data_IF_296423776430
#
_entry.id   IF_296423776430
#
_cell.length_a   1.000
_cell.length_b   1.000
_cell.length_c   1.000
_cell.angle_alpha   90.00
_cell.angle_beta   90.00
_cell.angle_gamma   90.00
#
_symmetry.space_group_name_H-M   'P 1'
#
loop_
_entity.id
_entity.type
_entity.pdbx_description
1 polymer ?
#
# COMPACT_ATOMS: atom_id res chain seq x y z
N UNK A 1 1.26 21.98 -3.78
CA UNK A 1 1.32 20.89 -3.74
C UNK A 1 0.94 20.13 -2.07
N UNK A 2 0.30 18.82 -1.83
CA UNK A 2 -0.21 18.99 -0.39
C UNK A 2 0.11 17.36 -0.40
N UNK A 3 0.71 16.91 0.32
CA UNK A 3 0.91 15.86 1.10
C UNK A 3 -0.68 15.25 2.03
N UNK A 4 -1.31 14.11 1.74
CA UNK A 4 -2.16 14.49 2.67
C UNK A 4 -2.26 12.97 3.00
N UNK A 5 -2.66 12.77 5.01
CA UNK A 5 -2.55 11.11 5.38
C UNK A 5 -3.64 11.36 6.06
N UNK A 6 -4.29 10.62 6.22
CA UNK A 6 -5.27 10.29 6.88
C UNK A 6 -5.63 8.79 7.95
N UNK A 7 -5.68 8.63 9.36
CA UNK A 7 -6.03 7.91 9.58
C UNK A 7 -7.17 6.57 8.53
N UNK A 8 -6.47 5.61 8.91
CA UNK A 8 -7.61 4.81 8.10
C UNK A 8 -8.81 4.82 9.16
N UNK A 9 -10.00 4.66 8.22
CA UNK A 9 -11.25 5.01 9.18
C UNK A 9 -11.14 3.85 10.46
N UNK A 10 -11.94 3.99 11.03
CA UNK A 10 -11.69 3.36 12.46
C UNK A 10 -12.79 1.71 12.43
N UNK A 11 -13.86 2.12 11.41
CA UNK A 11 -15.06 1.15 11.05
C UNK A 11 -13.97 0.02 10.20
N UNK A 12 -13.13 0.16 9.54
CA UNK A 12 -12.76 -0.50 8.37
C UNK A 12 -11.37 -1.28 8.87
N UNK A 13 -10.37 -1.05 9.31
CA UNK A 13 -9.02 -1.56 10.40
C UNK A 13 -9.09 -2.08 11.57
N UNK A 14 -10.49 -1.60 12.35
CA UNK A 14 -10.43 -1.98 13.28
C UNK A 14 -10.13 -1.58 14.74
N UNK A 15 -10.25 -1.76 15.66
CA UNK A 15 -9.44 -1.10 17.21
C UNK A 15 -7.96 -1.49 17.20
N UNK A 16 -7.63 -1.99 16.29
CA UNK A 16 -5.97 -2.57 16.39
C UNK A 16 -5.14 -1.61 15.10
N UNK A 17 -6.03 -1.22 14.24
CA UNK A 17 -5.47 -0.38 13.04
C UNK A 17 -5.56 1.23 13.37
N UNK A 18 -6.05 1.47 14.82
CA UNK A 18 -6.43 2.71 15.62
C UNK A 18 -5.15 2.79 16.38
N UNK A 19 -4.63 1.37 17.13
CA UNK A 19 -4.00 0.95 17.99
C UNK A 19 -2.34 1.51 17.32
N UNK A 20 -2.53 1.24 15.86
CA UNK A 20 -1.35 1.08 14.71
C UNK A 20 -0.91 2.19 14.27
N UNK A 21 -1.82 3.42 14.56
CA UNK A 21 -1.55 4.37 13.69
C UNK A 21 -1.58 4.39 12.11
N UNK A 22 -2.83 3.01 11.50
CA UNK A 22 -2.34 3.05 9.92
C UNK A 22 -3.14 4.12 9.81
N UNK A 23 -2.66 4.94 8.41
CA UNK A 23 -2.70 6.07 7.49
C UNK A 23 -3.22 5.79 6.11
N UNK A 24 -3.96 5.88 5.58
CA UNK A 24 -4.25 6.04 3.91
C UNK A 24 -3.50 7.73 3.43
N UNK A 25 -2.74 7.49 2.38
CA UNK A 25 -2.20 8.73 1.61
C UNK A 25 -2.31 8.52 0.35
N UNK A 26 -2.11 10.29 0.13
CA UNK A 26 -2.56 10.46 -1.47
C UNK A 26 -1.70 11.77 -1.54
N UNK A 27 -1.52 12.86 -2.49
CA UNK A 27 -1.15 13.99 -2.89
C UNK A 27 -1.92 14.88 -3.83
N UNK A 28 -2.39 16.29 -3.33
CA UNK A 28 -3.29 16.29 -3.57
C UNK A 28 -2.52 17.70 -4.36
N UNK A 29 -2.78 18.71 -5.52
CA UNK A 29 -2.89 19.64 -6.17
C UNK A 29 -3.78 21.06 -5.97
N UNK A 30 -3.81 21.92 -5.39
CA UNK A 30 -3.92 22.60 -4.93
C UNK A 30 -3.92 23.76 -5.74
N UNK A 31 -4.35 24.55 -6.43
CA UNK A 31 -4.22 25.63 -7.07
C UNK A 31 -4.21 27.31 -6.55
N UNK A 32 -3.29 28.14 -6.91
CA UNK A 32 -2.84 28.74 -5.73
C UNK A 32 -3.87 30.33 -6.86
N UNK A 33 -4.76 30.13 -7.68
CA UNK A 33 -5.44 31.12 -8.24
C UNK A 33 -6.27 31.57 -7.60
N UNK A 34 -7.16 30.18 -7.22
CA UNK A 34 -8.66 30.15 -6.61
C UNK A 34 -8.70 28.82 -5.42
N UNK A 35 -7.61 28.46 -4.99
CA UNK A 35 -7.78 27.58 -3.69
C UNK A 35 -8.50 26.40 -4.09
N UNK A 36 -8.49 25.85 -5.51
CA UNK A 36 -9.60 24.53 -5.93
C UNK A 36 -8.07 23.97 -5.97
N UNK A 37 -8.83 22.28 -6.14
CA UNK A 37 -8.26 21.23 -5.94
C UNK A 37 -8.22 20.97 -7.52
N UNK A 38 -7.14 20.85 -7.94
CA UNK A 38 -7.13 20.37 -9.73
C UNK A 38 -7.05 19.10 -9.74
N UNK A 39 -6.37 18.29 -8.86
CA UNK A 39 -6.40 16.73 -9.05
C UNK A 39 -5.78 16.14 -7.84
N UNK A 40 -6.25 14.50 -7.32
CA UNK A 40 -5.46 14.36 -5.94
C UNK A 40 -5.03 12.86 -7.29
N UNK A 41 -3.57 12.12 -6.71
CA UNK A 41 -3.63 11.15 -6.75
C UNK A 41 -3.41 10.31 -5.90
N UNK A 42 -3.75 8.84 -5.87
CA UNK A 42 -3.76 7.76 -4.62
C UNK A 42 -3.68 6.49 -5.47
N UNK A 43 -3.24 5.37 -4.66
CA UNK A 43 -2.65 4.74 -5.19
C UNK A 43 -3.28 3.72 -4.26
N UNK A 44 -4.82 2.91 -4.24
CA UNK A 44 -5.64 2.22 -3.63
C UNK A 44 -6.10 0.96 -4.49
N UNK A 45 -6.85 0.28 -3.59
CA UNK A 45 -7.57 -1.38 -4.44
C UNK A 45 -8.87 -0.23 -4.97
N UNK A 46 -9.02 -1.35 -6.21
CA UNK A 46 -10.38 -0.79 -6.76
C UNK A 46 -11.61 -1.22 -6.18
N UNK A 47 -12.57 -0.32 -6.08
CA UNK A 47 -14.09 -0.48 -5.09
C UNK A 47 -14.96 -1.14 -5.64
N UNK A 48 -15.20 -2.03 -6.51
CA UNK A 48 -16.39 -2.28 -6.45
C UNK A 48 -17.54 -2.22 -5.94
N UNK A 49 -17.23 -2.37 -4.79
CA UNK A 49 -18.19 -2.44 -3.71
C UNK A 49 -17.30 -1.92 -1.98
N UNK A 50 -16.44 -0.79 -1.79
CA UNK A 50 -15.99 -1.06 0.02
C UNK A 50 -16.68 -1.33 0.49
N UNK A 51 -16.02 -2.68 1.30
CA UNK A 51 -16.49 -3.15 2.33
C UNK A 51 -14.94 -3.61 3.42
N UNK A 52 -15.31 -3.78 4.56
CA UNK A 52 -13.69 -3.97 5.34
C UNK A 52 -12.93 -5.40 4.77
N UNK A 53 -14.28 -6.09 4.13
CA UNK A 53 -13.38 -7.39 3.36
C UNK A 53 -12.53 -6.87 2.08
N UNK A 54 -12.60 -5.88 1.79
CA UNK A 54 -12.06 -5.69 0.20
C UNK A 54 -10.41 -5.67 0.55
N UNK A 55 -10.05 -5.43 1.65
CA UNK A 55 -8.22 -5.28 1.44
C UNK A 55 -7.60 -6.51 1.68
N UNK A 56 -8.84 -8.04 2.11
CA UNK A 56 -8.27 -9.00 2.44
C UNK A 56 -8.18 -9.63 1.34
N UNK A 57 -8.90 -9.23 0.61
CA UNK A 57 -8.75 -9.82 -1.46
C UNK A 57 -7.73 -9.56 -1.76
N UNK A 58 -6.79 -8.82 -1.33
CA UNK A 58 -5.53 -8.44 -2.26
C UNK A 58 -4.50 -8.99 -1.76
N UNK A 59 -4.73 -9.27 -0.21
CA UNK A 59 -3.84 -9.91 0.10
C UNK A 59 -3.58 -11.58 0.44
N UNK A 60 -4.93 -12.04 0.60
CA UNK A 60 -4.64 -13.16 0.61
C UNK A 60 -5.83 -13.14 -1.23
N UNK A 61 -5.48 -14.65 -1.65
CA UNK A 61 -5.71 -14.99 -2.86
C UNK A 61 -7.37 -15.82 -2.27
N UNK A 62 -8.40 -15.57 -3.45
CA UNK A 62 -9.90 -16.15 -3.85
C UNK A 62 -9.45 -17.94 -4.09
N UNK A 63 -10.26 -18.86 -3.32
CA UNK A 63 -10.20 -20.06 -4.05
C UNK A 63 -11.70 -20.21 -4.88
N UNK A 64 -11.04 -20.77 -6.31
CA UNK A 64 -12.67 -21.20 -6.77
C UNK A 64 -12.53 -22.89 -6.78
N UNK A 65 -13.84 -23.16 -6.61
CA UNK A 65 -13.92 -24.92 -7.02
C UNK A 65 -14.79 -24.91 -8.49
N UNK A 66 -14.16 -24.90 -8.92
CA UNK A 66 -14.92 -25.48 -10.84
C UNK A 66 -16.00 -26.68 -10.31
N UNK A 67 -17.31 -26.24 -10.26
CA UNK A 67 -18.27 -27.50 -9.33
C UNK A 67 -18.64 -28.50 -10.73
N UNK A 68 -18.06 -28.73 -11.71
CA UNK A 68 -17.98 -29.56 -12.80
C UNK A 68 -16.59 -30.29 -12.94
N UNK A 69 -15.38 -30.02 -12.72
CA UNK A 69 -14.40 -30.81 -12.43
C UNK A 69 -14.05 -31.30 -11.36
N UNK A 70 -14.67 -30.40 -10.33
CA UNK A 70 -13.76 -30.63 -8.91
C UNK A 70 -12.28 -30.06 -8.48
N UNK A 71 -12.11 -29.10 -9.54
CA UNK A 71 -10.95 -28.71 -9.56
C UNK A 71 -10.69 -26.99 -8.89
N UNK A 72 -9.48 -26.90 -8.04
CA UNK A 72 -9.79 -25.92 -6.84
C UNK A 72 -8.61 -25.00 -7.94
N UNK A 73 -9.06 -23.70 -8.55
CA UNK A 73 -8.19 -22.50 -8.94
C UNK A 73 -7.47 -21.54 -7.88
N UNK A 74 -6.42 -20.96 -7.46
CA UNK A 74 -6.56 -19.80 -6.69
C UNK A 74 -6.20 -18.89 -7.57
N UNK A 75 -7.07 -17.36 -7.44
CA UNK A 75 -7.50 -16.86 -8.32
C UNK A 75 -6.95 -15.48 -7.33
N UNK A 76 -6.50 -14.58 -8.07
CA UNK A 76 -6.30 -12.98 -7.08
C UNK A 76 -7.30 -11.77 -7.46
N UNK A 77 -7.92 -11.34 -6.24
CA UNK A 77 -7.98 -9.61 -7.13
C UNK A 77 -7.53 -9.46 -7.64
N UNK A 78 -7.39 -9.65 -9.07
CA UNK A 78 -6.72 -8.87 -10.28
C UNK A 78 -7.62 -7.58 -10.64
N UNK A 79 -6.93 -6.57 -9.96
CA UNK A 79 -7.07 -5.42 -10.18
C UNK A 79 -6.91 -4.11 -9.49
N UNK A 80 -5.74 -3.65 -9.20
CA UNK A 80 -5.22 -2.44 -8.67
C UNK A 80 -5.27 -1.46 -9.37
N UNK A 81 -5.98 -0.55 -9.34
CA UNK A 81 -6.32 0.85 -10.06
C UNK A 81 -5.76 1.62 -9.56
N UNK A 82 -5.07 2.38 -10.00
CA UNK A 82 -3.98 4.00 -9.25
C UNK A 82 -5.49 4.99 -9.76
N UNK A 83 -6.14 5.27 -8.70
CA UNK A 83 -6.86 6.32 -8.82
C UNK A 83 -6.66 7.27 -9.37
N UNK A 84 -6.74 7.72 -10.30
CA UNK A 84 -6.28 9.07 -10.96
C UNK A 84 -7.57 9.82 -11.17
N UNK A 85 -8.47 10.38 -9.90
CA UNK A 85 -9.32 11.29 -9.78
C UNK A 85 -9.32 12.61 -10.71
N UNK A 86 -9.37 12.01 -12.58
CA UNK A 86 -9.85 13.11 -13.16
C UNK A 86 -10.87 13.73 -12.89
N UNK A 87 -10.78 14.88 -12.29
CA UNK A 87 -11.70 15.95 -11.63
C UNK A 87 -13.01 16.09 -12.44
N UNK A 88 -14.22 15.39 -10.65
CA UNK A 88 -15.77 15.41 -11.11
C UNK A 88 -16.40 16.05 -9.92
N UNK A 89 -15.44 16.94 -9.29
CA UNK A 89 -15.58 17.90 -8.10
C UNK A 89 -16.79 19.05 -8.66
N UNK A 90 -17.29 19.03 -9.67
CA UNK A 90 -18.55 19.88 -10.01
C UNK A 90 -19.83 19.58 -9.37
N UNK A 91 -20.13 18.81 -8.34
CA UNK A 91 -21.50 18.80 -7.61
C UNK A 91 -20.80 18.99 -6.03
N UNK A 92 -19.64 18.88 -5.96
CA UNK A 92 -19.50 18.74 -4.01
C UNK A 92 -18.98 20.33 -3.31
N UNK A 93 -18.53 21.31 -4.37
CA UNK A 93 -17.81 22.28 -3.95
C UNK A 93 -19.26 23.14 -3.85
N UNK A 94 -20.37 23.02 -4.25
CA UNK A 94 -21.55 24.11 -4.01
C UNK A 94 -22.68 24.02 -2.47
N UNK A 95 -21.19 24.09 -1.31
CA UNK A 95 -21.78 24.47 -0.07
C UNK A 95 -21.05 25.68 1.03
N UNK A 96 -19.84 25.66 0.55
CA UNK A 96 -18.68 26.88 1.09
C UNK A 96 -18.10 26.35 2.53
N UNK A 97 -18.06 25.08 2.64
CA UNK A 97 -17.23 24.41 3.59
C UNK A 97 -16.53 23.40 2.57
N UNK A 98 -15.35 23.53 3.17
CA UNK A 98 -14.06 22.48 2.43
C UNK A 98 -14.32 21.25 3.44
N UNK A 99 -15.75 20.61 2.95
CA UNK A 99 -15.78 19.32 3.35
C UNK A 99 -15.16 18.35 2.53
N UNK A 100 -14.47 17.57 2.82
CA UNK A 100 -13.63 16.36 2.31
C UNK A 100 -14.65 15.29 2.90
N UNK A 101 -15.32 14.90 2.47
CA UNK A 101 -16.36 13.95 3.51
C UNK A 101 -15.32 12.34 3.48
N UNK A 102 -13.91 12.04 2.62
CA UNK A 102 -13.16 11.02 2.60
C UNK A 102 -12.39 11.18 3.73
N UNK A 103 -11.43 12.72 2.74
CA UNK A 103 -9.89 12.66 3.42
C UNK A 103 -9.55 13.35 4.58
N UNK A 104 -10.51 14.20 5.46
CA UNK A 104 -10.50 15.21 6.33
C UNK A 104 -11.95 14.70 7.94
N UNK A 105 -11.76 12.57 7.55
CA UNK A 105 -12.24 12.36 8.90
C UNK A 105 -11.37 12.66 9.67
N UNK A 106 -11.34 12.43 11.03
CA UNK A 106 -10.66 12.02 12.27
C UNK A 106 -8.81 12.77 12.61
N UNK A 107 -8.11 13.81 12.79
CA UNK A 107 -7.39 14.33 12.57
C UNK A 107 -6.57 13.60 11.42
N UNK A 108 -6.87 14.65 10.02
CA UNK A 108 -5.78 14.12 8.81
C UNK A 108 -4.58 15.19 9.25
N UNK A 109 -3.71 14.83 8.75
CA UNK A 109 -1.72 15.19 8.43
C UNK A 109 -2.08 15.94 7.50
N UNK A 110 -1.87 17.59 7.00
CA UNK A 110 -1.32 17.83 5.67
C UNK A 110 -0.25 19.20 5.99
N UNK A 111 0.75 17.95 4.63
CA UNK A 111 1.65 18.77 4.57
C UNK A 111 1.59 19.40 3.57
N UNK A 112 1.74 21.12 3.57
CA UNK A 112 2.31 21.28 1.88
C UNK A 112 3.65 21.33 2.11
N UNK A 113 3.90 21.05 0.12
CA UNK A 113 5.16 20.93 -0.18
C UNK A 113 5.11 22.08 -1.40
N UNK A 114 5.53 21.35 -2.98
CA UNK A 114 6.13 22.27 -3.69
C UNK A 114 5.31 22.99 -4.31
N UNK A 115 5.30 24.25 -5.04
CA UNK A 115 5.07 24.37 -5.94
C UNK A 115 4.99 24.29 -7.63
N UNK A 116 4.55 23.55 -8.50
CA UNK A 116 4.61 23.04 -9.73
C UNK A 116 3.99 24.01 -10.51
N UNK A 117 4.27 24.24 -11.65
CA UNK A 117 3.54 24.52 -13.19
C UNK A 117 1.90 23.21 -12.81
N UNK A 118 1.31 23.83 -13.64
CA UNK A 118 0.23 23.09 -13.73
C UNK A 118 0.49 22.17 -14.52
N UNK A 119 1.21 22.57 -15.79
CA UNK A 119 1.45 21.72 -16.80
C UNK A 119 2.81 20.47 -16.90
N UNK A 120 2.92 20.46 -15.72
CA UNK A 120 3.96 19.39 -15.15
C UNK A 120 2.92 18.41 -14.02
N UNK A 121 1.87 18.84 -13.75
CA UNK A 121 1.27 17.89 -13.26
C UNK A 121 0.55 16.71 -13.89
N UNK A 122 0.16 17.41 -15.34
CA UNK A 122 0.04 16.86 -16.33
C UNK A 122 1.12 15.62 -16.95
N UNK A 123 2.69 16.27 -16.86
CA UNK A 123 3.27 15.38 -17.53
C UNK A 123 3.59 14.40 -16.57
N UNK A 124 4.02 14.44 -15.40
CA UNK A 124 3.94 13.45 -13.82
C UNK A 124 2.81 12.22 -13.88
N UNK A 125 2.20 12.63 -14.40
CA UNK A 125 0.88 11.55 -14.26
C UNK A 125 0.68 10.74 -15.43
N UNK A 126 0.76 11.19 -16.84
CA UNK A 126 0.92 10.86 -17.69
C UNK A 126 2.14 10.32 -18.35
N UNK A 127 3.25 9.94 -17.43
CA UNK A 127 5.19 9.45 -17.83
C UNK A 127 5.17 8.39 -15.97
N UNK A 128 5.08 9.19 -15.16
CA UNK A 128 5.93 8.50 -13.79
C UNK A 128 5.10 7.78 -13.40
N UNK A 129 3.85 8.53 -13.38
CA UNK A 129 2.32 7.41 -12.41
C UNK A 129 2.03 6.49 -13.01
N UNK A 130 1.65 7.11 -14.59
CA UNK A 130 1.64 5.58 -15.47
C UNK A 130 2.31 4.57 -15.82
N UNK A 131 3.71 4.88 -15.29
CA UNK A 131 4.82 3.47 -15.68
C UNK A 131 4.64 2.86 -14.07
N UNK A 132 4.55 3.94 -12.72
CA UNK A 132 4.24 2.84 -11.37
C UNK A 132 3.09 1.95 -11.74
N UNK A 133 1.90 2.47 -12.36
CA UNK A 133 0.80 1.68 -12.60
C UNK A 133 1.35 -0.04 -13.01
N UNK A 134 2.35 0.68 -14.47
CA UNK A 134 2.07 -0.72 -15.01
C UNK A 134 3.73 -1.84 -14.48
N UNK A 135 3.86 -1.16 -13.52
CA UNK A 135 4.75 -1.89 -12.60
C UNK A 135 4.52 -2.58 -11.33
N UNK A 136 3.58 -1.73 -10.83
CA UNK A 136 2.76 -2.26 -9.22
C UNK A 136 1.10 -2.84 -9.62
N UNK A 137 1.25 -4.06 -10.11
CA UNK A 137 -0.35 -4.65 -10.51
C UNK A 137 -0.53 -5.35 -9.15
N UNK A 138 0.26 -5.35 -8.00
CA UNK A 138 -0.39 -5.92 -6.86
C UNK A 138 -0.52 -4.86 -5.90
N UNK A 139 -1.24 -4.77 -5.21
CA UNK A 139 -1.38 -3.67 -3.68
C UNK A 139 -0.72 -4.75 -2.47
N UNK A 140 0.77 -4.66 -2.89
CA UNK A 140 2.05 -5.45 -1.39
C UNK A 140 1.45 -4.00 -0.26
N UNK A 141 1.33 -4.69 0.85
CA UNK A 141 1.55 -3.78 2.27
C UNK A 141 2.79 -4.44 2.58
N UNK A 142 3.42 -5.35 2.71
CA UNK A 142 4.19 -5.74 3.05
C UNK A 142 5.65 -5.31 2.21
N UNK A 143 7.04 -5.59 3.02
CA UNK A 143 8.42 -5.00 2.70
C UNK A 143 8.99 -6.29 2.89
N UNK A 144 9.88 -6.68 2.10
CA UNK A 144 10.98 -8.18 2.86
C UNK A 144 12.13 -7.33 3.26
N UNK A 145 12.53 -7.66 4.41
CA UNK A 145 13.82 -7.03 5.13
C UNK A 145 14.48 -7.79 5.44
N UNK A 146 16.28 -7.48 5.21
CA UNK A 146 17.06 -7.93 5.79
C UNK A 146 17.77 -6.88 7.24
N UNK A 147 17.24 -7.22 8.57
CA UNK A 147 17.59 -6.65 9.61
C UNK A 147 19.20 -6.40 9.54
N UNK A 148 19.58 -6.93 9.60
CA UNK A 148 20.97 -6.73 9.54
C UNK A 148 21.94 -6.60 8.62
N UNK A 149 21.74 -6.13 7.31
CA UNK A 149 22.17 -5.82 5.87
C UNK A 149 21.69 -4.09 6.25
N UNK A 150 20.57 -4.14 6.97
CA UNK A 150 19.85 -2.90 6.51
C UNK A 150 19.08 -2.66 4.84
N UNK A 151 18.80 -4.37 4.58
CA UNK A 151 18.68 -4.41 2.86
C UNK A 151 17.21 -4.59 2.58
N UNK A 152 16.61 -4.02 2.14
CA UNK A 152 15.06 -4.26 1.45
C UNK A 152 15.60 -5.55 0.56
N UNK A 153 14.51 -6.89 0.31
CA UNK A 153 14.89 -7.68 -0.74
C UNK A 153 13.43 -7.24 -1.79
N UNK A 154 12.61 -7.54 -1.04
CA UNK A 154 11.17 -7.18 -1.88
C UNK A 154 10.27 -5.69 -1.66
N UNK A 155 10.48 -4.67 -2.03
CA UNK A 155 9.99 -3.75 -1.56
C UNK A 155 8.08 -3.56 -1.25
N UNK A 156 7.51 -2.87 -0.41
CA UNK A 156 6.18 -2.42 -0.73
C UNK A 156 5.48 -2.03 -2.16
N UNK A 157 4.50 -1.79 -1.78
CA UNK A 157 3.63 -1.30 -2.93
C UNK A 157 2.37 -0.99 -2.77
N UNK A 158 2.17 0.12 -1.84
CA UNK A 158 1.14 0.26 -1.36
C UNK A 158 0.73 2.06 -1.71
N UNK A 159 0.19 2.72 -1.17
CA UNK A 159 -1.18 3.93 -1.06
C UNK A 159 1.03 5.16 -0.71
N UNK A 160 1.26 5.14 0.45
CA UNK A 160 2.56 5.88 0.92
C UNK A 160 4.10 5.55 -0.18
N UNK A 161 3.77 4.64 -0.83
CA UNK A 161 5.01 4.27 -1.50
C UNK A 161 4.60 5.28 -3.04
N UNK A 162 3.77 5.24 -3.38
CA UNK A 162 3.37 5.97 -4.80
C UNK A 162 3.19 7.36 -4.12
N UNK A 163 2.75 7.77 -3.23
CA UNK A 163 2.50 9.43 -3.07
C UNK A 163 4.34 9.88 -2.44
N UNK A 164 5.41 8.82 -2.19
CA UNK A 164 5.91 9.29 -2.23
C UNK A 164 7.01 9.56 -3.10
N UNK A 165 7.14 8.51 -3.78
CA UNK A 165 7.31 8.68 -5.15
C UNK A 165 7.24 9.48 -6.36
N UNK A 166 5.46 10.15 -6.22
CA UNK A 166 5.31 11.69 -6.64
C UNK A 166 6.22 12.73 -5.53
N UNK A 167 6.22 12.74 -5.02
CA UNK A 167 6.91 13.60 -3.86
C UNK A 167 8.28 13.64 -4.08
N UNK A 168 9.37 12.47 -4.25
CA UNK A 168 10.78 12.42 -4.79
C UNK A 168 10.64 12.96 -6.52
N UNK A 169 9.96 12.47 -7.40
CA UNK A 169 9.78 12.82 -8.57
C UNK A 169 9.48 14.32 -8.69
N UNK A 170 8.63 15.35 -8.33
CA UNK A 170 8.54 16.53 -8.07
C UNK A 170 10.39 16.97 -7.42
N UNK A 171 10.77 16.38 -6.58
CA UNK A 171 12.00 17.06 -6.24
C UNK A 171 12.59 16.80 -7.09
N UNK A 172 13.23 15.55 -7.68
CA UNK A 172 13.91 15.27 -8.64
C UNK A 172 14.25 15.59 -9.95
N UNK A 173 13.00 16.82 -10.47
CA UNK A 173 12.38 18.08 -11.24
C UNK A 173 12.85 19.18 -10.97
N UNK A 174 13.76 19.26 -9.70
CA UNK A 174 13.96 20.89 -9.06
C UNK A 174 12.60 21.74 -8.66
N UNK A 175 11.62 21.31 -8.28
CA UNK A 175 10.24 22.28 -7.88
C UNK A 175 10.51 22.16 -6.37
N UNK A 176 11.25 21.91 -5.44
CA UNK A 176 11.45 21.92 -4.09
C UNK A 176 10.64 20.47 -3.67
N UNK A 177 10.40 20.52 -2.29
CA UNK A 177 9.72 19.50 -1.30
C UNK A 177 9.03 19.51 -0.62
N UNK A 178 8.56 18.99 0.48
CA UNK A 178 7.67 18.88 1.68
C UNK A 178 8.15 20.22 2.58
N UNK A 179 7.52 21.31 2.96
CA UNK A 179 7.59 22.54 3.55
C UNK A 179 7.56 21.84 5.33
N UNK A 180 8.55 21.97 5.45
CA UNK A 180 8.03 21.73 7.04
C UNK A 180 7.72 22.68 8.00
N UNK A 181 6.39 22.43 7.90
CA UNK A 181 5.16 23.48 8.42
C UNK A 181 5.19 22.65 10.18
N UNK A 182 5.81 22.12 10.45
CA UNK A 182 6.49 21.27 12.04
C UNK A 182 5.11 20.01 11.76
N UNK A 183 4.86 19.57 11.20
CA UNK A 183 3.75 18.35 10.74
C UNK A 183 4.59 17.71 9.73
N UNK A 184 5.24 16.07 10.76
CA UNK A 184 5.87 15.07 9.74
C UNK A 184 4.80 13.97 9.60
N UNK A 185 5.08 14.30 8.06
CA UNK A 185 4.45 12.78 7.58
C UNK A 185 4.90 11.37 8.12
N UNK A 186 4.45 10.45 8.31
CA UNK A 186 4.99 9.41 8.84
C UNK A 186 4.37 8.43 8.40
N UNK A 187 5.63 7.33 7.78
CA UNK A 187 5.63 6.31 6.78
C UNK A 187 5.08 5.13 7.38
N UNK A 188 4.07 3.67 7.64
CA UNK A 188 4.10 2.42 8.43
C UNK A 188 4.34 1.59 7.32
N UNK A 189 5.39 0.87 7.71
CA UNK A 189 5.55 -0.36 7.28
C UNK A 189 5.61 -1.56 7.67
N UNK A 190 5.07 -2.93 7.40
CA UNK A 190 4.98 -4.23 8.31
C UNK A 190 6.22 -4.94 6.47
N UNK A 191 6.92 -5.10 7.73
CA UNK A 191 8.22 -5.87 7.55
C UNK A 191 8.23 -7.11 8.03
N UNK A 192 8.29 -8.47 6.98
CA UNK A 192 8.94 -9.64 7.13
C UNK A 192 10.38 -9.09 7.08
N UNK A 193 10.51 -9.74 8.56
CA UNK A 193 12.38 -9.87 8.86
C UNK A 193 13.11 -11.18 8.43
N UNK A 194 13.91 -11.17 7.15
CA UNK A 194 14.05 -12.16 6.68
C UNK A 194 15.68 -12.12 6.04
N UNK A 195 16.72 -13.08 6.66
CA UNK A 195 18.01 -12.77 6.58
C UNK A 195 18.53 -12.78 4.80
N UNK A 196 17.81 -13.72 4.15
CA UNK A 196 17.82 -13.98 2.84
C UNK A 196 17.17 -13.33 1.67
N UNK A 197 17.49 -13.00 0.65
CA UNK A 197 16.08 -12.71 -0.61
C UNK A 197 15.19 -13.81 -0.67
N UNK A 198 13.78 -13.59 -0.84
CA UNK A 198 13.06 -14.86 -1.20
C UNK A 198 13.63 -15.38 -2.34
N UNK A 199 12.96 -16.89 -2.50
CA UNK A 199 13.32 -17.81 -3.31
C UNK A 199 11.93 -17.48 -4.62
N UNK A 200 12.02 -17.27 -5.66
CA UNK A 200 11.19 -17.26 -6.42
C UNK A 200 10.59 -18.71 -6.81
N UNK A 201 9.32 -19.56 -6.61
CA UNK A 201 8.62 -20.48 -6.64
C UNK A 201 8.19 -20.71 -8.40
N UNK A 202 8.66 -21.67 -8.63
CA UNK A 202 8.91 -22.58 -9.68
C UNK A 202 7.20 -22.48 -10.11
N UNK A 203 6.29 -21.87 -10.72
CA UNK A 203 5.11 -21.75 -10.67
C UNK A 203 4.34 -23.02 -12.14
N UNK A 204 5.73 -23.63 -12.65
CA UNK A 204 5.30 -24.50 -13.67
C UNK A 204 5.24 -26.03 -12.87
N UNK A 205 5.81 -26.28 -11.44
CA UNK A 205 6.21 -27.15 -10.74
C UNK A 205 4.79 -27.37 -10.19
N UNK A 206 3.72 -28.53 -10.29
CA UNK A 206 2.59 -28.60 -9.77
C UNK A 206 2.92 -29.24 -8.40
N UNK A 207 4.22 -29.52 -7.68
CA UNK A 207 4.33 -30.01 -6.05
C UNK A 207 4.80 -28.72 -5.66
N UNK A 208 4.95 -28.07 -6.22
CA UNK A 208 5.33 -26.59 -5.77
C UNK A 208 4.37 -25.32 -5.82
N UNK A 209 3.48 -25.29 -6.57
CA UNK A 209 2.45 -24.90 -6.55
C UNK A 209 1.46 -25.74 -5.63
N UNK A 210 1.02 -27.00 -5.39
CA UNK A 210 0.57 -27.45 -4.00
C UNK A 210 0.72 -26.86 -2.68
N UNK A 211 1.93 -26.46 -2.29
CA UNK A 211 2.53 -26.30 -1.13
C UNK A 211 2.34 -24.70 -1.22
N UNK A 212 1.95 -24.46 -1.96
CA UNK A 212 1.78 -22.44 -2.39
C UNK A 212 0.13 -22.43 -1.52
N UNK A 213 -0.84 -23.31 -2.16
CA UNK A 213 -2.02 -23.39 -2.49
C UNK A 213 -2.46 -23.59 -0.91
N UNK A 214 -1.52 -24.87 -0.37
CA UNK A 214 -1.73 -25.30 1.11
C UNK A 214 -1.75 -24.24 2.40
N UNK A 215 -0.49 -23.80 2.11
CA UNK A 215 -0.04 -22.61 2.65
C UNK A 215 -1.45 -21.24 2.83
N UNK A 216 -2.02 -20.92 1.32
CA UNK A 216 -2.72 -20.21 1.50
C UNK A 216 -4.53 -20.49 1.80
N UNK A 217 -4.52 -21.90 1.45
CA UNK A 217 -5.77 -22.73 2.06
C UNK A 217 -5.31 -22.76 3.81
N UNK A 218 -4.53 -22.61 4.06
CA UNK A 218 -4.74 -22.71 5.82
C UNK A 218 -5.25 -21.24 6.50
N UNK A 219 -5.21 -20.18 5.79
CA UNK A 219 -5.63 -19.15 6.11
C UNK A 219 -6.99 -19.13 6.05
N UNK A 220 -8.00 -20.00 5.01
CA UNK A 220 -9.37 -20.26 4.33
C UNK A 220 -10.42 -20.55 5.76
N UNK A 221 -10.45 -21.40 6.36
CA UNK A 221 -11.74 -21.82 7.16
C UNK A 221 -11.58 -20.63 8.57
N UNK A 222 -10.89 -19.49 8.39
CA UNK A 222 -11.29 -18.44 9.03
C UNK A 222 -11.96 -17.17 8.38
N UNK A 223 -13.12 -17.85 7.78
CA UNK A 223 -13.95 -17.09 6.81
C UNK A 223 -14.88 -16.01 8.34
N UNK A 224 -14.19 -16.04 9.37
CA UNK A 224 -14.27 -14.68 10.08
C UNK A 224 -13.73 -14.00 10.32
N UNK A 225 -12.48 -13.30 9.21
CA UNK A 225 -11.67 -12.52 9.08
C UNK A 225 -12.67 -11.38 8.69
N UNK A 226 -12.55 -10.50 10.01
CA UNK A 226 -13.70 -9.27 9.48
C UNK A 226 -12.53 -7.95 9.42
N UNK A 227 -11.20 -8.15 9.94
CA UNK A 227 -10.00 -7.29 9.89
C UNK A 227 -8.97 -7.99 9.08
N UNK A 228 -8.05 -6.65 8.23
CA UNK A 228 -6.62 -7.31 8.15
C UNK A 228 -5.59 -7.67 8.64
N UNK A 229 -5.54 -7.34 10.67
CA UNK A 229 -5.16 -7.43 11.51
C UNK A 229 -4.98 -8.75 12.24
N UNK A 230 -6.18 -9.64 11.89
CA UNK A 230 -6.28 -11.09 12.56
C UNK A 230 -5.67 -11.99 11.25
N UNK A 231 -5.37 -11.64 10.16
CA UNK A 231 -4.43 -12.30 9.09
C UNK A 231 -3.45 -11.58 9.68
N UNK A 232 -2.48 -10.60 9.78
CA UNK A 232 -1.57 -11.04 10.35
C UNK A 232 -0.63 -11.39 11.63
N UNK A 233 -1.98 -10.91 12.35
CA UNK A 233 -1.47 -12.25 13.88
C UNK A 233 -1.23 -13.48 13.34
N UNK A 234 -2.18 -14.06 12.64
CA UNK A 234 -2.37 -15.20 12.25
C UNK A 234 -0.78 -15.64 11.55
N UNK A 235 -0.36 -14.84 10.54
CA UNK A 235 0.96 -14.99 10.21
C UNK A 235 2.15 -15.12 11.17
N UNK A 236 1.85 -13.97 12.09
CA UNK A 236 3.04 -14.06 13.46
C UNK A 236 3.10 -15.37 14.16
N UNK A 237 1.67 -16.13 14.23
CA UNK A 237 1.98 -17.22 15.25
C UNK A 237 1.68 -18.66 14.19
N UNK A 238 2.10 -18.20 12.74
CA UNK A 238 1.79 -19.53 11.59
C UNK A 238 3.16 -20.61 12.29
N UNK A 239 2.29 -21.55 13.19
CA UNK A 239 3.05 -22.93 13.32
C UNK A 239 3.71 -23.93 13.01
N UNK A 240 2.45 -23.63 11.62
CA UNK A 240 2.43 -25.05 10.45
C UNK A 240 3.56 -24.28 9.23
N UNK A 241 4.34 -25.73 8.80
CA UNK A 241 4.93 -25.62 7.50
C UNK A 241 6.38 -24.78 8.07
N UNK A 242 7.84 -25.29 7.13
CA UNK A 242 8.86 -24.79 7.63
C UNK A 242 9.03 -23.17 6.43
N UNK A 243 8.08 -23.19 5.54
CA UNK A 243 8.21 -21.52 4.55
C UNK A 243 6.62 -20.85 4.91
N UNK A 244 6.98 -19.56 4.23
CA UNK A 244 6.48 -18.30 4.41
C UNK A 244 6.39 -18.34 3.05
N UNK A 245 5.15 -18.04 2.54
CA UNK A 245 4.77 -17.58 1.18
C UNK A 245 4.10 -16.28 0.67
N UNK A 246 4.50 -15.55 0.24
CA UNK A 246 3.86 -13.91 -0.26
C UNK A 246 3.56 -13.79 -1.88
N UNK A 247 2.94 -12.87 -2.16
CA UNK A 247 3.02 -12.82 -3.71
C UNK A 247 2.88 -11.53 -3.98
N UNK A 248 4.12 -11.29 -5.21
CA UNK A 248 4.35 -9.94 -5.41
C UNK A 248 4.35 -9.86 -6.82
N UNK A 249 4.33 -9.11 -7.67
CA UNK A 249 4.56 -8.95 -9.10
C UNK A 249 4.32 -10.10 -10.10
N UNK A 250 3.12 -10.51 -9.84
CA UNK A 250 2.99 -12.55 -10.39
C UNK A 250 3.49 -12.95 -10.04
N UNK A 251 4.76 -12.94 -9.69
CA UNK A 251 5.05 -13.86 -8.72
C UNK A 251 5.04 -14.85 -6.80
N UNK A 252 5.11 -15.77 -7.06
CA UNK A 252 4.93 -16.14 -5.65
C UNK A 252 6.67 -16.29 -5.02
N UNK A 253 6.57 -16.21 -3.90
CA UNK A 253 8.11 -15.71 -3.25
C UNK A 253 8.27 -16.85 -2.11
N UNK A 254 9.11 -17.25 -1.67
CA UNK A 254 9.25 -18.53 -0.66
C UNK A 254 10.35 -18.00 -0.04
N UNK A 255 10.09 -17.67 1.57
CA UNK A 255 10.51 -17.53 2.46
C UNK A 255 10.99 -18.58 3.78
N UNK A 256 12.05 -19.30 4.10
CA UNK A 256 12.51 -19.96 5.13
C UNK A 256 12.20 -19.60 6.59
N UNK A 257 11.32 -19.75 7.07
CA UNK A 257 10.92 -19.43 8.69
C UNK A 257 12.31 -19.47 9.67
N UNK A 258 13.18 -20.70 9.36
CA UNK A 258 14.28 -20.65 9.79
C UNK A 258 15.35 -19.68 9.82
N UNK A 259 14.96 -18.39 8.69
CA UNK A 259 15.86 -17.63 8.59
C UNK A 259 14.85 -15.96 9.12
N UNK A 260 13.89 -16.30 9.29
CA UNK A 260 13.10 -15.25 9.75
C UNK A 260 13.05 -15.05 11.56
N UNK A 261 13.45 -13.28 11.52
CA UNK A 261 13.54 -13.10 13.47
C UNK A 261 12.08 -12.70 13.75
N UNK A 262 11.88 -13.19 14.75
CA UNK A 262 11.03 -13.07 15.60
C UNK A 262 10.83 -11.07 16.18
N UNK A 263 9.57 -11.14 16.16
CA UNK A 263 8.72 -10.89 15.58
C UNK A 263 8.39 -11.22 14.16
N UNK A 264 7.75 -12.07 13.56
CA UNK A 264 8.15 -12.57 11.87
C UNK A 264 7.53 -11.60 11.27
N UNK A 265 6.36 -10.48 11.75
CA UNK A 265 5.99 -9.54 10.94
C UNK A 265 6.31 -8.24 12.05
N UNK A 266 7.11 -7.30 11.26
CA UNK A 266 7.33 -5.88 12.01
C UNK A 266 6.67 -5.25 11.98
N UNK A 267 5.91 -4.37 12.50
CA UNK A 267 5.12 -3.23 12.13
C UNK A 267 6.36 -1.88 12.95
N UNK A 268 6.50 -0.83 11.46
CA UNK A 268 7.30 -0.08 11.47
C UNK A 268 6.37 1.31 11.51
N UNK A 269 6.93 2.14 12.28
CA UNK A 269 6.16 3.44 12.29
C UNK A 269 6.97 4.92 12.61
N UNK A 270 7.37 5.31 11.52
CA UNK A 270 8.77 6.30 11.48
C UNK A 270 8.39 7.75 10.53
N UNK A 271 8.96 9.02 11.32
CA UNK A 271 8.76 10.31 10.49
C UNK A 271 9.66 9.83 8.91
N UNK A 272 8.72 10.37 7.97
CA UNK A 272 9.27 10.28 6.51
C UNK A 272 10.90 11.42 6.73
N UNK A 273 11.80 10.97 6.15
CA UNK A 273 12.97 11.77 6.11
C UNK A 273 12.57 12.90 4.89
N UNK A 274 13.09 14.05 5.21
CA UNK A 274 12.22 15.42 3.76
C UNK A 274 13.64 14.62 3.38
N UNK A 275 13.17 15.16 1.89
CA UNK A 275 14.12 14.85 0.51
C UNK A 275 14.38 16.38 0.72
N UNK A 276 15.68 17.00 0.95
CA UNK A 276 16.00 18.35 0.75
C UNK A 276 17.19 18.39 -0.13
N UNK A 277 17.41 19.05 -1.15
CA UNK A 277 19.05 19.40 -1.72
C UNK A 277 19.36 18.31 -2.56
N UNK A 278 18.51 17.53 -3.11
CA UNK A 278 19.11 16.06 -3.34
C UNK A 278 19.71 14.95 -2.74
N UNK A 279 18.99 15.16 -1.16
CA UNK A 279 19.07 14.13 -0.14
C UNK A 279 18.22 14.04 0.90
N UNK A 280 18.59 12.99 1.56
CA UNK A 280 17.33 12.38 2.50
C UNK A 280 17.54 13.08 4.06
N UNK A 281 17.23 14.01 5.01
CA UNK A 281 17.58 13.99 6.26
C UNK A 281 16.26 14.05 7.01
N UNK A 282 16.62 13.17 8.14
CA UNK A 282 15.72 13.22 9.35
C UNK A 282 15.54 14.41 10.41
#
# INVERSE_FOLDING_TARGET
VMYLQQPMLSDLVGPLGHALNMYHVGVAFISQQDETIQRIVEYDVKPDEFTALDMLDYVLPNFIIDPVTGEQTMTWGKEVITFLYYTGIEEWHRAGTLDFEGWLKEDPILVEGATIPGSFINEMVDTHVAELNEKWYNYFIFSVYDYWRHEQHVPSHHCQDMAWSIIKYIGDNGYGHLIDNGQKPKRNYLYFLHETPPRVVDQSNSDEMMLVQEFFEAFRPREEYTEIWQYIEDLLFLEEGPYIYIWSNYEYLEMEKAQMTEPYVFYHYEAEPYYNDGSFTY
#
